data_IF_817825960887
#
_entry.id   IF_817825960887
#
_cell.length_a   1.000
_cell.length_b   1.000
_cell.length_c   1.000
_cell.angle_alpha   90.00
_cell.angle_beta   90.00
_cell.angle_gamma   90.00
#
_symmetry.space_group_name_H-M   'P 1'
#
loop_
_entity.id
_entity.type
_entity.pdbx_description
1 polymer ?
#
# COMPACT_ATOMS: atom_id res chain seq x y z
N UNK A 1 -18.90 -6.07 -24.02
CA UNK A 1 -17.41 -6.30 -22.90
C UNK A 1 -17.35 -7.79 -22.76
N UNK A 2 -15.68 -8.16 -23.21
CA UNK A 2 -15.52 -9.41 -23.37
C UNK A 2 -15.11 -9.54 -21.91
N UNK A 3 -15.14 -11.18 -21.37
CA UNK A 3 -15.17 -11.50 -19.64
C UNK A 3 -13.53 -12.47 -20.01
N UNK A 4 -13.26 -13.12 -19.32
CA UNK A 4 -12.13 -14.48 -19.22
C UNK A 4 -12.78 -14.95 -18.05
N UNK A 5 -13.45 -15.90 -18.52
CA UNK A 5 -13.64 -17.41 -16.75
C UNK A 5 -12.36 -17.90 -17.04
N UNK A 6 -12.48 -17.77 -15.46
CA UNK A 6 -11.63 -19.40 -14.75
C UNK A 6 -12.27 -20.16 -13.67
N UNK A 7 -12.24 -21.34 -14.85
CA UNK A 7 -12.90 -22.32 -14.53
C UNK A 7 -11.81 -23.57 -13.13
N UNK A 8 -12.92 -24.39 -12.25
CA UNK A 8 -12.20 -25.35 -11.56
C UNK A 8 -11.39 -26.26 -12.69
N UNK A 9 -10.13 -26.68 -11.94
CA UNK A 9 -9.71 -28.09 -12.50
C UNK A 9 -10.50 -29.56 -12.12
N UNK A 10 -11.38 -29.42 -11.54
CA UNK A 10 -12.33 -30.50 -11.84
C UNK A 10 -13.56 -30.67 -12.64
N UNK A 11 -13.82 -31.68 -12.58
CA UNK A 11 -15.32 -32.05 -13.23
C UNK A 11 -14.98 -31.50 -15.29
N UNK A 12 -14.14 -31.42 -15.26
CA UNK A 12 -13.77 -30.30 -16.47
C UNK A 12 -14.87 -30.44 -17.90
N UNK A 13 -15.48 -32.01 -18.61
CA UNK A 13 -16.42 -32.56 -19.21
C UNK A 13 -17.87 -31.49 -18.90
N UNK A 14 -17.67 -31.45 -17.50
CA UNK A 14 -19.11 -30.39 -17.22
C UNK A 14 -19.00 -28.86 -17.13
N UNK A 15 -17.65 -27.91 -17.45
CA UNK A 15 -17.16 -26.70 -17.12
C UNK A 15 -18.44 -25.64 -18.15
N UNK A 16 -18.26 -26.01 -19.54
CA UNK A 16 -19.03 -25.18 -20.07
C UNK A 16 -20.94 -25.27 -20.16
N UNK A 17 -21.33 -26.82 -19.72
CA UNK A 17 -22.40 -27.29 -19.45
C UNK A 17 -23.15 -26.54 -18.33
N UNK A 18 -22.38 -26.25 -17.19
CA UNK A 18 -22.61 -25.15 -16.03
C UNK A 18 -22.66 -23.88 -16.81
N UNK A 19 -21.93 -23.46 -17.55
CA UNK A 19 -21.52 -21.65 -17.41
C UNK A 19 -23.11 -21.87 -18.35
N UNK A 20 -23.10 -22.50 -19.61
CA UNK A 20 -24.78 -22.40 -20.40
C UNK A 20 -26.11 -22.34 -19.47
N UNK A 21 -26.00 -23.75 -18.82
CA UNK A 21 -27.22 -23.50 -17.46
C UNK A 21 -27.16 -22.68 -16.95
N UNK A 22 -26.01 -22.09 -16.13
CA UNK A 22 -26.53 -20.62 -15.45
C UNK A 22 -26.63 -19.33 -16.17
N UNK A 23 -26.32 -19.25 -17.40
CA UNK A 23 -26.76 -18.20 -18.44
C UNK A 23 -28.50 -18.30 -18.62
N UNK A 24 -29.20 -19.32 -18.71
CA UNK A 24 -30.31 -19.89 -19.17
C UNK A 24 -30.92 -19.26 -17.86
N UNK A 25 -30.59 -20.15 -16.59
CA UNK A 25 -31.47 -19.92 -15.38
C UNK A 25 -31.62 -18.41 -15.07
N UNK A 26 -30.23 -17.16 -15.33
CA UNK A 26 -30.33 -16.15 -14.98
C UNK A 26 -31.05 -15.17 -16.06
N UNK A 27 -31.49 -15.64 -17.10
CA UNK A 27 -32.20 -15.24 -18.25
C UNK A 27 -30.76 -14.43 -19.42
N UNK A 28 -29.39 -14.55 -19.28
CA UNK A 28 -28.63 -14.08 -19.40
C UNK A 28 -28.16 -14.16 -21.10
N UNK A 29 -28.12 -13.27 -22.41
CA UNK A 29 -27.43 -13.31 -23.44
C UNK A 29 -26.11 -13.83 -23.39
N UNK A 30 -25.40 -15.07 -23.53
CA UNK A 30 -23.97 -15.59 -23.00
C UNK A 30 -23.59 -15.96 -24.43
N UNK A 31 -22.63 -15.40 -25.16
CA UNK A 31 -21.75 -15.82 -26.06
C UNK A 31 -20.51 -16.73 -26.13
N UNK A 32 -19.94 -17.72 -25.72
CA UNK A 32 -18.72 -18.23 -26.02
C UNK A 32 -17.73 -17.58 -27.31
N UNK A 33 -16.50 -17.10 -27.10
CA UNK A 33 -15.92 -16.87 -28.01
C UNK A 33 -14.57 -17.73 -28.08
N UNK A 34 -14.10 -18.38 -27.11
CA UNK A 34 -12.92 -19.52 -27.18
C UNK A 34 -13.34 -19.97 -26.29
N UNK A 35 -12.77 -21.12 -26.46
CA UNK A 35 -12.68 -22.27 -24.93
C UNK A 35 -11.77 -23.66 -25.54
N UNK A 36 -11.03 -24.10 -24.74
CA UNK A 36 -10.14 -25.75 -25.25
C UNK A 36 -10.41 -26.05 -24.00
N UNK A 37 -10.58 -27.47 -23.66
CA UNK A 37 -10.57 -28.48 -22.96
C UNK A 37 -9.14 -29.03 -22.01
N UNK A 38 -7.79 -28.21 -22.93
CA UNK A 38 -6.59 -28.07 -22.80
C UNK A 38 -6.16 -27.23 -21.55
N UNK A 39 -7.14 -26.10 -20.87
CA UNK A 39 -7.16 -24.73 -20.35
C UNK A 39 -7.78 -24.43 -19.30
N UNK A 40 -8.12 -24.08 -18.07
CA UNK A 40 -9.25 -23.31 -17.53
C UNK A 40 -9.74 -22.21 -17.89
N UNK A 41 -9.68 -21.92 -18.87
CA UNK A 41 -10.16 -20.23 -19.61
C UNK A 41 -10.92 -20.62 -20.89
N UNK A 42 -12.08 -19.51 -20.64
CA UNK A 42 -13.07 -19.44 -21.31
C UNK A 42 -13.03 -17.85 -21.64
N UNK A 43 -13.22 -17.32 -23.18
CA UNK A 43 -13.47 -15.94 -23.33
C UNK A 43 -15.20 -16.28 -23.45
N UNK A 44 -15.92 -15.13 -22.92
CA UNK A 44 -17.16 -15.32 -23.42
C UNK A 44 -17.13 -13.53 -23.23
N UNK A 45 -18.83 -13.34 -24.06
CA UNK A 45 -19.08 -12.00 -24.35
C UNK A 45 -20.97 -12.28 -23.29
N UNK A 46 -21.02 -11.46 -22.80
CA UNK A 46 -22.25 -11.13 -22.09
C UNK A 46 -22.73 -9.42 -21.76
N UNK A 47 -24.00 -9.51 -21.96
CA UNK A 47 -24.35 -7.63 -21.60
C UNK A 47 -23.83 -6.82 -21.09
N UNK A 48 -23.54 -7.28 -19.54
CA UNK A 48 -22.92 -6.39 -18.42
C UNK A 48 -22.37 -7.34 -17.38
N UNK A 49 -21.49 -6.23 -16.63
CA UNK A 49 -20.81 -6.53 -15.80
C UNK A 49 -21.62 -7.21 -14.63
N UNK A 50 -22.91 -6.34 -14.40
CA UNK A 50 -23.86 -7.59 -13.69
C UNK A 50 -24.44 -8.39 -13.85
N UNK A 51 -24.13 -9.08 -14.99
CA UNK A 51 -24.71 -10.08 -15.60
C UNK A 51 -23.88 -10.92 -15.59
N UNK A 52 -22.27 -11.06 -15.42
CA UNK A 52 -20.77 -11.46 -15.72
C UNK A 52 -21.23 -11.71 -13.54
N UNK A 53 -21.67 -11.07 -13.00
CA UNK A 53 -21.34 -11.25 -11.75
C UNK A 53 -22.96 -12.07 -10.84
N UNK A 54 -23.71 -12.16 -12.06
CA UNK A 54 -25.02 -13.15 -11.67
C UNK A 54 -24.73 -14.36 -11.80
N UNK A 55 -23.52 -14.32 -13.51
CA UNK A 55 -23.84 -16.06 -13.56
C UNK A 55 -22.59 -16.50 -12.52
N UNK A 56 -21.39 -15.95 -12.10
CA UNK A 56 -20.69 -16.50 -11.47
C UNK A 56 -21.13 -16.64 -9.77
N UNK A 57 -22.51 -15.92 -9.15
CA UNK A 57 -23.15 -16.14 -7.88
C UNK A 57 -23.89 -17.71 -7.78
N UNK A 58 -23.74 -18.36 -8.88
CA UNK A 58 -24.43 -19.84 -8.53
C UNK A 58 -23.46 -20.88 -8.80
N UNK A 59 -22.37 -20.59 -9.55
CA UNK A 59 -21.25 -21.19 -9.89
C UNK A 59 -19.96 -21.86 -9.16
N UNK A 60 -20.49 -23.02 -9.36
CA UNK A 60 -19.29 -24.37 -8.78
C UNK A 60 -18.22 -24.84 -9.28
N UNK A 61 -18.40 -24.65 -10.51
CA UNK A 61 -16.99 -24.84 -11.53
C UNK A 61 -16.25 -23.72 -12.21
N UNK A 62 -16.96 -22.43 -12.25
CA UNK A 62 -16.73 -20.82 -12.13
C UNK A 62 -15.38 -20.56 -11.41
N UNK A 63 -14.32 -19.97 -11.00
CA UNK A 63 -13.58 -19.88 -9.66
C UNK A 63 -13.63 -18.13 -10.00
N UNK A 64 -13.65 -17.45 -10.78
CA UNK A 64 -13.85 -16.00 -11.23
C UNK A 64 -14.08 -15.73 -12.89
N UNK A 65 -14.42 -14.49 -12.76
CA UNK A 65 -14.73 -13.75 -14.26
C UNK A 65 -14.30 -12.83 -14.07
N UNK A 66 -13.49 -12.08 -14.97
CA UNK A 66 -12.65 -10.91 -14.98
C UNK A 66 -12.78 -9.89 -16.27
N UNK A 67 -13.08 -8.85 -16.31
CA UNK A 67 -13.19 -8.21 -17.68
C UNK A 67 -11.54 -8.60 -18.70
N UNK A 68 -12.10 -8.82 -19.53
CA UNK A 68 -10.78 -9.24 -20.22
C UNK A 68 -10.56 -7.78 -21.10
N UNK A 69 -9.16 -7.31 -20.92
CA UNK A 69 -8.35 -6.06 -21.08
C UNK A 69 -7.35 -6.08 -22.22
N UNK A 70 -6.81 -7.19 -22.47
CA UNK A 70 -5.87 -7.57 -23.94
C UNK A 70 -6.16 -8.96 -23.80
N UNK A 71 -6.09 -9.37 -25.19
CA UNK A 71 -5.86 -10.57 -25.84
C UNK A 71 -5.18 -10.69 -27.34
N UNK A 72 -3.93 -11.52 -27.53
CA UNK A 72 -3.30 -11.33 -28.60
C UNK A 72 -3.02 -13.22 -28.58
N UNK A 73 -3.73 -13.56 -29.39
CA UNK A 73 -3.60 -15.41 -30.07
C UNK A 73 -2.11 -15.61 -30.30
N UNK A 74 -1.46 -14.50 -31.52
CA UNK A 74 -0.40 -14.56 -31.79
C UNK A 74 0.98 -14.63 -30.90
N UNK A 75 0.45 -14.24 -29.44
CA UNK A 75 1.49 -13.75 -28.20
C UNK A 75 2.84 -13.39 -28.20
N UNK A 76 2.23 -12.30 -29.40
CA UNK A 76 2.92 -11.06 -29.66
C UNK A 76 2.67 -10.25 -28.98
N UNK A 77 3.90 -9.17 -28.20
CA UNK A 77 4.07 -8.08 -27.56
C UNK A 77 3.14 -6.97 -27.93
N UNK A 78 3.55 -6.77 -29.38
CA UNK A 78 2.63 -5.78 -29.77
C UNK A 78 1.57 -6.17 -30.53
N UNK A 79 1.09 -6.86 -30.64
CA UNK A 79 -0.38 -7.41 -30.72
C UNK A 79 -1.05 -7.40 -29.67
N UNK A 80 -0.88 -7.78 -28.66
CA UNK A 80 -1.26 -7.78 -27.65
C UNK A 80 -1.52 -6.19 -26.82
N UNK A 81 -0.53 -5.57 -27.15
CA UNK A 81 -0.63 -3.95 -27.06
C UNK A 81 -1.69 -2.92 -27.69
N UNK A 82 -1.60 -3.24 -29.25
CA UNK A 82 -2.56 -2.83 -30.21
C UNK A 82 -4.01 -2.95 -29.46
N UNK A 83 -4.53 -4.39 -28.48
CA UNK A 83 -5.40 -4.67 -28.57
C UNK A 83 -5.97 -3.99 -27.10
N UNK A 84 -4.97 -3.94 -26.56
CA UNK A 84 -4.86 -3.20 -25.14
C UNK A 84 -5.60 -2.14 -25.58
N UNK A 85 -4.87 -1.12 -26.40
CA UNK A 85 -5.14 0.38 -27.00
C UNK A 85 -6.67 0.63 -27.73
N UNK A 86 -7.17 -0.48 -28.29
CA UNK A 86 -8.28 -0.36 -29.18
C UNK A 86 -9.63 -1.25 -28.06
N UNK A 87 -9.16 -1.84 -26.94
CA UNK A 87 -10.37 -2.40 -26.65
C UNK A 87 -10.68 -1.89 -25.43
N UNK A 88 -9.85 -1.37 -24.59
CA UNK A 88 -9.68 -0.45 -23.19
C UNK A 88 -9.40 1.45 -22.80
N UNK A 89 -8.36 1.89 -24.35
CA UNK A 89 -8.29 3.30 -24.08
C UNK A 89 -9.55 3.76 -23.60
N UNK A 90 -10.96 4.15 -24.48
CA UNK A 90 -11.84 4.45 -23.42
C UNK A 90 -12.04 4.25 -22.19
N UNK A 91 -12.14 2.95 -21.43
CA UNK A 91 -11.86 2.89 -20.02
C UNK A 91 -10.91 4.21 -19.23
N UNK A 92 -9.76 3.56 -19.41
CA UNK A 92 -8.33 4.32 -18.98
C UNK A 92 -8.66 6.00 -18.21
N UNK A 93 -9.60 6.71 -18.51
CA UNK A 93 -10.33 7.67 -17.44
C UNK A 93 -10.38 7.43 -16.42
N UNK A 94 -11.55 6.49 -16.38
CA UNK A 94 -12.38 5.97 -15.25
C UNK A 94 -11.12 5.10 -13.91
N UNK A 95 -10.19 4.78 -14.45
CA UNK A 95 -9.46 3.99 -13.70
C UNK A 95 -7.82 4.84 -13.48
N UNK A 96 -7.84 6.05 -13.78
CA UNK A 96 -6.43 6.72 -13.73
C UNK A 96 -6.09 6.92 -12.42
N UNK A 97 -7.16 7.01 -11.56
CA UNK A 97 -7.17 7.12 -9.72
C UNK A 97 -6.66 6.09 -9.46
N UNK A 98 -6.73 5.20 -9.99
CA UNK A 98 -7.42 3.59 -8.76
C UNK A 98 -5.50 3.29 -8.86
N UNK A 99 -5.36 2.18 -8.00
CA UNK A 99 -4.02 1.65 -7.98
C UNK A 99 -4.03 -0.11 -7.98
N UNK A 100 -3.01 -0.34 -8.75
CA UNK A 100 -2.56 -1.78 -9.32
C UNK A 100 -1.40 -2.13 -8.75
N UNK A 101 -1.30 -3.69 -8.14
CA UNK A 101 0.07 -4.51 -7.85
C UNK A 101 0.75 -4.76 -9.00
N UNK A 102 2.15 -4.35 -9.15
CA UNK A 102 2.87 -5.00 -10.14
C UNK A 102 3.83 -6.27 -10.38
N UNK A 103 4.04 -7.32 -11.01
CA UNK A 103 4.59 -8.65 -11.39
C UNK A 103 5.85 -9.24 -10.94
N UNK A 104 6.87 -7.99 -9.87
CA UNK A 104 8.18 -8.28 -9.98
C UNK A 104 9.26 -8.17 -10.89
N UNK A 105 10.07 -8.39 -10.90
CA UNK A 105 10.96 -8.71 -11.74
C UNK A 105 11.79 -7.21 -12.19
N UNK A 106 11.83 -6.69 -13.75
CA UNK A 106 12.35 -4.97 -13.58
C UNK A 106 11.26 -4.31 -13.56
N UNK A 107 9.94 -4.86 -12.90
CA UNK A 107 9.09 -3.78 -12.38
C UNK A 107 9.21 -3.75 -11.01
N UNK A 108 10.35 -3.51 -10.55
CA UNK A 108 10.26 -3.37 -8.72
C UNK A 108 11.50 -2.43 -8.61
N UNK A 109 11.78 -2.16 -7.19
CA UNK A 109 12.57 -1.18 -7.14
C UNK A 109 13.87 -1.57 -7.48
N UNK A 110 14.19 -2.96 -6.96
CA UNK A 110 15.30 -3.33 -7.81
C UNK A 110 15.32 -3.14 -9.07
N UNK A 111 14.76 -3.31 -10.27
CA UNK A 111 14.42 -3.38 -11.77
C UNK A 111 15.05 -2.02 -12.00
N UNK A 112 14.36 -1.07 -11.06
CA UNK A 112 14.53 0.64 -11.22
C UNK A 112 15.70 1.07 -11.31
N UNK A 113 16.72 0.36 -10.11
CA UNK A 113 18.04 0.48 -9.64
C UNK A 113 18.85 -0.04 -11.05
N UNK A 114 18.58 -0.76 -11.56
CA UNK A 114 18.98 -1.77 -12.26
C UNK A 114 18.60 -0.88 -14.17
N UNK A 115 17.57 -0.10 -13.91
CA UNK A 115 17.34 0.28 -15.41
C UNK A 115 18.54 1.77 -15.47
N UNK A 116 18.42 2.36 -14.63
CA UNK A 116 19.21 3.37 -14.07
C UNK A 116 20.79 3.79 -13.77
N UNK A 117 21.25 2.11 -13.53
CA UNK A 117 22.74 2.03 -13.59
C UNK A 117 23.33 2.11 -12.67
N UNK A 118 22.52 2.20 -11.32
CA UNK A 118 22.48 2.63 -10.02
C UNK A 118 23.07 1.41 -9.03
N UNK A 119 22.90 0.14 -9.48
CA UNK A 119 22.87 -1.27 -8.72
C UNK A 119 24.44 -1.01 -7.53
N UNK A 120 25.22 -0.64 -8.28
CA UNK A 120 26.51 -0.43 -7.53
C UNK A 120 26.33 0.17 -6.48
N UNK A 121 25.81 0.79 -5.90
CA UNK A 121 25.42 1.98 -5.51
C UNK A 121 24.39 1.25 -3.96
N UNK A 122 23.74 0.65 -4.38
CA UNK A 122 22.94 -0.16 -3.27
C UNK A 122 23.11 -1.52 -2.99
N UNK A 123 23.34 -1.35 -1.07
CA UNK A 123 23.37 -2.08 -0.41
C UNK A 123 22.65 -3.17 -0.50
N UNK A 124 20.94 -3.02 0.06
CA UNK A 124 20.65 -3.99 0.24
C UNK A 124 18.96 -3.82 -0.19
N UNK A 125 18.08 -4.62 -0.26
CA UNK A 125 16.33 -4.11 -0.30
C UNK A 125 15.91 -5.19 0.87
N UNK A 126 15.31 -4.75 1.89
CA UNK A 126 14.65 -5.29 2.95
C UNK A 126 12.79 -4.69 3.21
N UNK A 127 12.17 -5.91 3.61
CA UNK A 127 10.86 -5.29 4.02
C UNK A 127 10.83 -5.48 5.65
N UNK A 128 10.60 -4.49 5.94
CA UNK A 128 10.38 -4.69 7.68
C UNK A 128 9.43 -3.52 8.09
N UNK A 129 8.62 -4.01 9.17
CA UNK A 129 8.39 -2.81 10.17
C UNK A 129 9.12 -2.24 11.16
N UNK A 130 8.72 -0.79 11.00
CA UNK A 130 10.05 0.45 11.20
C UNK A 130 10.24 -0.06 12.74
N UNK A 131 9.36 -0.46 13.59
CA UNK A 131 8.97 -0.82 14.94
C UNK A 131 9.78 -2.41 15.33
N UNK A 132 9.72 -3.19 14.30
CA UNK A 132 10.23 -4.47 14.64
C UNK A 132 11.88 -4.09 13.34
N UNK A 133 12.45 -3.51 13.37
CA UNK A 133 13.61 -3.08 12.16
C UNK A 133 14.69 -4.51 12.83
N UNK A 134 14.97 -5.22 11.33
CA UNK A 134 16.27 -6.37 11.81
C UNK A 134 17.44 -5.73 11.78
N UNK A 135 17.74 -4.38 11.85
CA UNK A 135 19.09 -4.12 11.49
C UNK A 135 19.32 -3.98 13.34
N UNK A 136 20.79 -4.42 13.17
CA UNK A 136 21.49 -4.25 14.08
C UNK A 136 21.31 -2.80 15.00
N UNK A 137 20.58 -2.38 16.13
CA UNK A 137 21.10 -1.11 16.97
C UNK A 137 21.82 -0.83 17.17
N UNK A 138 22.72 0.50 16.47
CA UNK A 138 24.06 0.92 16.82
C UNK A 138 24.13 2.22 15.46
N UNK A 139 25.05 3.20 15.99
CA UNK A 139 25.39 4.43 15.09
C UNK A 139 25.95 3.91 14.31
N UNK A 140 25.70 4.21 12.84
CA UNK A 140 26.60 3.58 11.72
C UNK A 140 25.90 4.40 10.38
N UNK A 141 24.37 5.19 10.14
CA UNK A 141 24.22 5.63 9.28
C UNK A 141 24.61 7.26 9.09
N UNK A 142 25.34 7.52 8.08
CA UNK A 142 25.62 9.08 7.82
C UNK A 142 23.83 9.88 7.37
N UNK A 143 22.89 8.96 6.51
CA UNK A 143 22.26 9.68 6.43
C UNK A 143 20.14 8.45 6.28
N UNK A 144 19.35 9.25 6.81
CA UNK A 144 18.06 8.49 6.81
C UNK A 144 16.61 9.37 5.96
N UNK A 145 16.79 8.95 4.40
CA UNK A 145 15.80 9.73 3.53
C UNK A 145 14.27 8.58 3.66
N UNK A 146 13.51 9.09 4.00
CA UNK A 146 12.04 8.57 3.77
C UNK A 146 11.32 9.53 3.75
N UNK A 147 10.64 8.46 2.19
CA UNK A 147 8.60 9.22 2.63
C UNK A 147 7.59 8.48 3.09
N UNK A 148 7.34 8.81 4.10
CA UNK A 148 6.73 7.92 5.49
C UNK A 148 5.18 8.17 4.75
N UNK A 149 4.07 6.49 4.98
CA UNK A 149 2.33 6.54 4.59
C UNK A 149 1.83 7.95 5.32
N UNK A 150 1.36 8.72 4.30
CA UNK A 150 0.43 9.82 4.66
C UNK A 150 -1.27 9.56 5.65
N UNK A 151 -1.30 8.22 5.39
CA UNK A 151 -2.76 7.87 5.81
C UNK A 151 -3.82 7.60 5.13
N UNK A 152 -3.49 8.29 3.94
CA UNK A 152 -4.67 9.08 2.69
C UNK A 152 -4.66 8.40 1.88
N UNK A 153 -3.94 7.43 1.60
CA UNK A 153 -4.39 6.45 0.16
C UNK A 153 -3.70 5.14 0.78
N UNK A 154 -2.72 4.71 1.47
CA UNK A 154 -2.88 4.15 2.31
C UNK A 154 -2.46 4.03 3.97
N UNK A 155 -3.50 3.48 4.48
CA UNK A 155 -3.83 3.03 5.49
C UNK A 155 -3.04 2.80 6.34
N UNK A 156 -1.98 3.66 7.81
CA UNK A 156 -0.84 3.15 8.32
C UNK A 156 -1.34 1.93 9.17
N UNK A 157 0.01 1.13 9.39
CA UNK A 157 -0.39 -0.57 9.91
C UNK A 157 1.06 -0.49 10.37
N UNK A 158 1.36 -1.61 11.38
CA UNK A 158 2.14 -1.54 12.17
C UNK A 158 1.64 -3.28 12.14
N UNK A 159 3.01 -4.43 12.35
CA UNK A 159 2.76 -5.57 13.14
C UNK A 159 2.13 -5.63 14.34
N UNK A 160 0.79 -6.56 14.75
CA UNK A 160 0.39 -6.57 15.63
C UNK A 160 -0.96 -7.31 15.84
N UNK A 161 -1.85 -7.83 16.67
CA UNK A 161 -3.46 -8.31 16.26
C UNK A 161 -4.03 -6.85 16.77
N UNK A 162 -4.98 -6.83 16.78
CA UNK A 162 -6.06 -5.51 16.27
C UNK A 162 -6.53 -6.00 17.74
N UNK A 163 -7.49 -7.09 17.92
CA UNK A 163 -7.92 -7.59 19.05
C UNK A 163 -7.23 -8.86 19.70
N UNK A 164 -6.06 -8.48 20.60
CA UNK A 164 -5.66 -9.62 21.45
C UNK A 164 -6.24 -10.83 21.90
N UNK A 165 -7.14 -10.21 22.61
CA UNK A 165 -8.57 -10.81 24.16
C UNK A 165 -9.61 -11.74 22.79
N UNK A 166 -9.93 -11.40 21.47
CA UNK A 166 -10.78 -12.31 20.51
C UNK A 166 -9.84 -13.38 19.78
N UNK A 167 -8.78 -13.29 19.11
CA UNK A 167 -7.77 -13.63 18.27
C UNK A 167 -6.27 -14.63 19.23
N UNK A 168 -6.60 -15.19 20.43
CA UNK A 168 -5.57 -15.32 21.31
C UNK A 168 -4.72 -16.14 19.89
N UNK A 169 -5.40 -17.23 19.67
CA UNK A 169 -4.64 -18.58 18.66
C UNK A 169 -3.89 -17.95 17.88
N UNK A 170 -3.87 -16.66 17.58
CA UNK A 170 -3.04 -16.21 16.40
C UNK A 170 -2.02 -15.48 16.48
N UNK A 171 -1.87 -15.58 18.10
CA UNK A 171 -0.76 -15.12 18.52
C UNK A 171 0.12 -15.97 19.09
N UNK A 172 -0.17 -17.71 19.26
CA UNK A 172 0.51 -18.56 19.75
C UNK A 172 0.89 -19.64 19.02
N UNK A 173 0.04 -19.59 17.98
CA UNK A 173 -0.01 -20.44 16.76
C UNK A 173 2.02 -20.15 15.89
N UNK A 174 2.25 -18.83 16.00
CA UNK A 174 3.64 -17.81 15.15
C UNK A 174 4.70 -18.02 15.93
N UNK A 175 4.69 -18.68 16.70
CA UNK A 175 6.01 -18.61 17.54
C UNK A 175 7.45 -19.48 16.54
N UNK A 176 6.90 -20.53 15.55
CA UNK A 176 7.71 -21.63 15.18
C UNK A 176 7.02 -21.88 14.01
N UNK A 177 6.54 -21.43 13.03
CA UNK A 177 5.68 -22.08 11.63
C UNK A 177 6.27 -21.36 10.41
N UNK A 178 7.10 -21.92 9.61
CA UNK A 178 7.49 -21.00 8.39
C UNK A 178 6.38 -20.81 7.71
N UNK A 179 5.03 -20.94 8.15
CA UNK A 179 3.80 -20.32 7.66
C UNK A 179 3.17 -19.64 8.22
N UNK A 180 3.65 -19.09 8.81
CA UNK A 180 3.57 -17.49 9.61
C UNK A 180 3.20 -16.34 9.11
N UNK A 181 2.03 -15.65 8.84
CA UNK A 181 1.94 -14.32 8.79
C UNK A 181 1.39 -12.91 9.54
N UNK A 182 2.52 -12.55 10.14
CA UNK A 182 2.13 -11.74 11.08
C UNK A 182 1.07 -10.86 11.07
N UNK A 183 0.00 -10.54 12.13
CA UNK A 183 -1.14 -9.74 11.77
C UNK A 183 -0.30 -8.49 12.17
N UNK A 184 -1.46 -7.26 10.72
CA UNK A 184 -1.36 -5.81 11.20
C UNK A 184 -2.67 -5.21 11.71
N UNK A 185 -2.25 -4.20 12.16
CA UNK A 185 -3.21 -3.43 13.32
C UNK A 185 -2.49 -2.16 13.01
N UNK A 186 -3.77 -1.15 12.64
CA UNK A 186 -3.73 0.37 12.43
C UNK A 186 -2.95 0.87 13.12
N UNK A 187 -2.29 1.86 12.80
CA UNK A 187 -0.71 2.68 13.19
C UNK A 187 -1.21 4.11 13.39
N UNK A 188 -0.97 4.40 14.51
CA UNK A 188 -1.09 6.18 14.66
C UNK A 188 -0.41 7.04 14.03
N UNK A 189 -0.65 8.15 13.07
CA UNK A 189 0.22 9.18 12.60
C UNK A 189 1.24 9.51 12.77
N UNK A 190 1.32 10.11 14.03
CA UNK A 190 2.02 10.59 14.99
C UNK A 190 2.84 9.67 15.54
N UNK A 191 2.26 8.75 16.39
CA UNK A 191 3.65 7.78 16.67
C UNK A 191 4.19 6.79 15.79
N UNK A 192 3.94 6.84 14.43
CA UNK A 192 4.70 6.62 13.18
C UNK A 192 5.88 7.81 12.70
N UNK A 193 5.76 9.04 13.25
CA UNK A 193 6.45 10.03 13.71
C UNK A 193 7.03 9.73 14.51
N UNK A 194 6.64 9.59 15.37
CA UNK A 194 7.58 9.48 16.77
C UNK A 194 8.91 8.50 17.02
N UNK A 195 8.34 6.96 16.02
CA UNK A 195 8.99 6.10 15.86
C UNK A 195 10.33 6.18 14.96
N UNK A 196 9.67 7.11 13.71
CA UNK A 196 11.01 8.05 12.82
C UNK A 196 12.17 8.65 13.78
N UNK A 197 11.47 9.06 14.13
CA UNK A 197 12.53 10.30 14.58
C UNK A 197 13.66 9.27 16.20
N UNK A 198 13.17 8.90 16.66
CA UNK A 198 13.73 7.71 17.96
C UNK A 198 14.47 6.67 17.13
N UNK A 199 13.69 5.94 15.70
CA UNK A 199 15.03 5.17 14.90
C UNK A 199 15.96 6.09 14.46
N UNK A 200 15.88 7.29 13.88
CA UNK A 200 17.27 8.06 13.42
C UNK A 200 18.13 8.34 14.35
N UNK A 201 17.61 8.05 15.77
CA UNK A 201 18.29 8.57 17.24
C UNK A 201 19.58 7.33 17.45
N UNK A 202 19.17 6.46 17.36
CA UNK A 202 19.40 4.73 17.86
C UNK A 202 20.87 4.52 16.57
N UNK A 203 20.35 4.81 15.06
CA UNK A 203 20.72 4.59 14.12
C UNK A 203 21.88 5.57 13.20
N UNK A 204 21.77 6.81 13.50
CA UNK A 204 22.68 7.74 12.61
C UNK A 204 23.80 7.90 13.70
N UNK A 205 24.82 8.32 13.49
CA UNK A 205 25.99 8.75 13.49
C UNK A 205 26.36 10.09 13.91
N UNK A 206 26.61 10.58 15.18
CA UNK A 206 26.51 12.11 15.61
C UNK A 206 26.15 12.97 14.39
N UNK A 207 25.88 14.02 14.41
CA UNK A 207 25.29 15.23 12.88
C UNK A 207 25.25 14.34 11.68
N UNK A 208 24.75 12.96 11.94
CA UNK A 208 24.02 12.56 10.81
C UNK A 208 22.72 13.00 10.64
N UNK A 209 22.24 12.78 9.37
CA UNK A 209 20.63 13.35 8.89
C UNK A 209 19.80 12.72 8.57
N UNK A 210 18.61 13.12 9.10
CA UNK A 210 17.50 12.39 8.84
C UNK A 210 16.78 13.15 8.12
N UNK A 211 15.92 12.89 7.03
CA UNK A 211 15.19 13.79 5.89
C UNK A 211 13.56 12.99 5.69
N UNK A 212 12.50 13.62 6.30
CA UNK A 212 11.36 12.64 5.72
C UNK A 212 10.28 14.16 5.17
N UNK A 213 9.28 13.11 4.38
CA UNK A 213 8.39 13.81 3.98
C UNK A 213 7.38 14.13 4.91
N UNK A 214 6.80 15.20 5.31
CA UNK A 214 5.41 15.33 6.19
C UNK A 214 4.37 16.11 5.68
N UNK A 215 2.82 15.80 5.96
CA UNK A 215 2.06 16.64 5.01
C UNK A 215 1.49 17.06 6.18
N UNK A 216 1.23 18.88 6.10
CA UNK A 216 0.46 19.96 6.77
C UNK A 216 -0.91 20.34 5.79
N UNK A 217 -1.80 20.88 6.71
CA UNK A 217 -2.76 21.69 6.77
C UNK A 217 -2.31 23.02 6.45
N UNK A 218 -2.68 23.76 5.32
CA UNK A 218 -2.30 25.02 5.09
C UNK A 218 -2.97 26.56 5.91
N UNK A 219 -3.66 25.98 7.35
CA UNK A 219 -5.30 26.76 7.69
C UNK A 219 -3.83 27.23 9.47
N UNK A 220 -3.94 28.17 8.84
CA UNK A 220 -2.73 29.19 10.03
C UNK A 220 -3.02 28.87 11.84
N UNK A 221 -4.40 28.52 11.87
CA UNK A 221 -4.82 28.26 13.33
C UNK A 221 -4.35 27.00 13.73
N UNK A 222 -4.11 25.96 13.16
CA UNK A 222 -3.98 24.45 12.83
C UNK A 222 -2.81 23.27 12.20
N UNK A 223 -1.92 24.27 12.33
CA UNK A 223 -0.80 23.57 11.74
C UNK A 223 -0.36 22.69 12.32
N UNK A 224 -0.06 21.40 11.93
CA UNK A 224 0.66 20.45 13.01
C UNK A 224 2.17 21.03 12.90
N UNK A 225 2.24 20.89 14.29
CA UNK A 225 3.93 21.21 14.05
C UNK A 225 5.19 20.24 13.92
N UNK A 226 6.32 20.41 13.30
CA UNK A 226 7.08 19.46 13.38
C UNK A 226 7.22 18.54 14.24
N UNK A 227 7.23 17.51 14.35
CA UNK A 227 7.51 16.32 15.28
C UNK A 227 9.06 16.64 15.78
N UNK A 228 9.50 16.84 17.52
CA UNK A 228 10.69 16.52 17.82
C UNK A 228 11.13 15.89 18.90
N UNK A 229 12.36 15.61 19.11
CA UNK A 229 13.16 14.63 19.83
C UNK A 229 14.49 15.62 20.47
N UNK A 230 14.74 14.89 21.85
CA UNK A 230 15.87 15.53 22.61
C UNK A 230 17.51 15.91 21.87
N UNK A 231 17.06 14.63 21.28
CA UNK A 231 18.87 14.36 20.67
C UNK A 231 18.56 15.08 19.00
N UNK A 232 17.50 15.27 18.39
CA UNK A 232 18.25 15.67 17.18
C UNK A 232 17.15 17.44 16.87
N UNK A 233 17.96 17.96 16.22
CA UNK A 233 17.86 19.69 16.34
C UNK A 233 17.23 19.29 14.79
N UNK A 234 16.28 19.99 14.64
CA UNK A 234 15.81 21.10 12.78
C UNK A 234 16.37 21.59 12.11
N UNK A 235 17.35 21.05 10.95
CA UNK A 235 18.26 21.93 10.41
C UNK A 235 17.68 22.79 9.10
N UNK A 236 16.78 21.88 8.42
CA UNK A 236 15.55 22.92 7.55
C UNK A 236 14.78 22.57 7.60
N UNK A 237 13.37 23.26 6.84
CA UNK A 237 12.38 22.90 6.58
C UNK A 237 11.61 23.48 5.31
N UNK A 238 11.76 22.49 4.17
CA UNK A 238 11.61 22.69 2.89
C UNK A 238 9.95 22.67 2.53
N UNK A 239 8.99 23.65 2.41
CA UNK A 239 7.66 23.62 2.04
C UNK A 239 7.39 23.38 0.45
N UNK A 240 6.44 22.63 0.05
CA UNK A 240 5.69 22.86 -1.01
C UNK A 240 4.47 22.69 -0.93
N UNK A 241 4.03 24.08 -1.02
CA UNK A 241 2.18 24.48 -0.67
C UNK A 241 1.36 23.32 -2.26
N UNK A 242 0.87 22.98 -1.90
CA UNK A 242 -0.76 22.73 -2.54
C UNK A 242 -1.78 23.21 -2.29
N UNK A 243 -2.75 23.38 -3.51
CA UNK A 243 -3.85 23.93 -2.65
C UNK A 243 -4.62 24.53 -1.53
N UNK A 244 -4.65 23.22 -0.98
CA UNK A 244 -5.55 23.20 0.55
C UNK A 244 -4.57 22.56 1.57
N UNK A 245 -3.24 22.00 1.34
CA UNK A 245 -2.12 21.56 2.18
C UNK A 245 -0.90 21.67 1.21
N UNK A 246 0.26 21.43 2.24
CA UNK A 246 1.30 21.84 2.01
C UNK A 246 2.25 20.30 2.49
N UNK A 247 3.57 19.79 1.94
CA UNK A 247 4.21 18.95 2.16
C UNK A 247 5.82 19.56 2.38
N UNK A 248 6.01 19.06 3.38
CA UNK A 248 6.84 19.66 4.06
C UNK A 248 8.20 18.48 4.52
N UNK A 249 9.51 18.53 3.64
CA UNK A 249 10.34 17.76 3.58
C UNK A 249 10.99 18.63 5.27
N UNK A 250 11.40 17.73 6.11
CA UNK A 250 11.98 18.61 7.17
C UNK A 250 13.27 17.61 7.32
N UNK A 251 14.04 18.23 7.56
CA UNK A 251 15.72 17.75 7.69
C UNK A 251 16.22 17.80 9.22
N UNK A 252 16.46 16.87 10.12
CA UNK A 252 17.10 16.93 11.70
C UNK A 252 18.56 16.20 11.08
N UNK A 253 19.15 17.14 12.55
CA UNK A 253 20.74 16.59 12.70
C UNK A 253 20.59 15.64 14.16
N UNK A 254 21.08 14.66 13.54
CA UNK A 254 21.51 14.44 15.29
C UNK A 254 22.70 14.76 16.35
N UNK A 255 22.48 15.20 17.44
CA UNK A 255 23.54 15.88 18.22
C UNK A 255 24.40 15.25 18.78
N UNK A 256 25.72 15.36 18.81
CA UNK A 256 26.59 14.51 19.32
C UNK A 256 25.55 14.45 20.86
N UNK A 257 26.54 13.48 21.58
CA UNK A 257 25.53 13.03 23.03
C UNK A 257 26.15 14.00 24.16
N UNK A 258 27.46 14.62 24.22
CA UNK A 258 27.95 15.52 24.52
C UNK A 258 26.94 17.23 24.70
N UNK A 259 25.89 17.03 23.68
CA UNK A 259 25.40 18.43 23.67
C UNK A 259 23.33 18.04 23.49
N UNK A 260 23.26 16.63 24.30
CA UNK A 260 22.33 16.13 24.29
C UNK A 260 21.95 16.57 26.13
N UNK A 261 20.74 17.64 25.51
CA UNK A 261 20.13 18.03 26.82
C UNK A 261 19.56 16.78 28.14
N UNK A 262 20.07 16.56 28.88
CA UNK A 262 19.63 14.95 29.48
C UNK A 262 18.40 15.17 30.64
N UNK A 263 17.85 16.20 31.29
CA UNK A 263 16.92 16.23 31.50
C UNK A 263 15.79 16.26 30.85
N UNK A 264 15.76 17.15 29.22
CA UNK A 264 14.91 17.27 28.39
C UNK A 264 14.55 15.52 27.79
N UNK A 265 15.91 14.92 27.34
CA UNK A 265 15.87 13.63 27.43
C UNK A 265 15.24 12.12 28.46
N UNK A 266 15.38 12.36 29.82
CA UNK A 266 15.03 11.52 31.00
C UNK A 266 13.15 12.10 30.76
N UNK A 267 12.58 13.49 30.48
CA UNK A 267 11.77 13.39 30.70
C UNK A 267 10.46 13.15 29.04
N UNK A 268 11.21 12.86 27.86
CA UNK A 268 10.67 12.82 26.78
C UNK A 268 10.20 11.39 26.91
N UNK A 269 8.88 11.53 26.78
CA UNK A 269 7.87 10.84 26.87
C UNK A 269 7.14 10.51 25.09
N UNK A 270 7.86 9.50 24.40
CA UNK A 270 6.88 8.56 23.58
C UNK A 270 4.99 8.74 24.10
N UNK A 271 4.49 9.66 22.91
CA UNK A 271 2.66 10.19 23.01
C UNK A 271 2.68 8.47 22.59
N UNK A 272 1.08 7.99 23.28
CA UNK A 272 0.57 7.14 23.65
C UNK A 272 -0.47 7.46 22.72
N UNK A 273 -0.49 7.30 21.44
CA UNK A 273 -1.72 7.93 21.01
C UNK A 273 -2.99 6.60 20.65
N UNK A 274 -3.99 6.83 21.77
CA UNK A 274 -5.14 5.15 21.74
C UNK A 274 -5.92 5.74 20.65
N UNK A 275 -6.79 5.07 20.01
CA UNK A 275 -7.47 5.37 19.11
C UNK A 275 -7.95 3.81 18.19
N UNK A 276 -9.40 3.37 17.73
CA UNK A 276 -9.69 2.52 17.32
C UNK A 276 -9.89 2.44 15.33
N UNK A 277 -9.85 3.94 15.32
CA UNK A 277 -10.43 4.13 13.91
C UNK A 277 -9.13 4.54 13.19
N UNK A 278 -8.73 4.80 11.50
CA UNK A 278 -7.83 5.72 11.13
C UNK A 278 -7.84 6.84 11.17
N UNK A 279 -9.38 7.82 11.41
CA UNK A 279 -9.33 9.25 11.56
C UNK A 279 -8.81 9.29 12.97
N UNK A 280 -9.58 8.62 14.28
CA UNK A 280 -8.74 9.42 15.14
C UNK A 280 -7.54 8.78 15.36
N UNK A 281 -7.11 8.01 14.86
CA UNK A 281 -5.34 7.88 14.90
C UNK A 281 -4.71 9.01 13.60
N UNK A 282 -5.32 9.68 13.14
CA UNK A 282 -4.93 10.25 12.08
C UNK A 282 -5.54 11.53 11.83
N UNK A 283 -5.40 12.85 12.50
CA UNK A 283 -5.60 14.18 12.30
C UNK A 283 -5.46 14.84 11.28
N UNK A 284 -4.47 14.66 10.16
CA UNK A 284 -4.27 15.05 9.07
C UNK A 284 -5.38 14.29 8.18
N UNK A 285 -5.21 13.21 8.13
CA UNK A 285 -6.23 11.97 6.84
C UNK A 285 -7.98 12.61 7.49
N UNK A 286 -8.26 13.22 8.60
CA UNK A 286 -9.31 13.11 9.07
C UNK A 286 -9.81 14.57 8.25
N UNK A 287 -8.82 15.46 8.68
CA UNK A 287 -9.12 17.22 7.82
C UNK A 287 -9.00 16.56 6.39
N UNK A 288 -8.18 15.84 5.76
CA UNK A 288 -7.75 15.57 4.24
C UNK A 288 -9.69 15.39 3.32
N UNK A 289 -10.11 14.34 4.43
CA UNK A 289 -11.11 13.60 3.81
C UNK A 289 -12.56 14.65 4.32
N UNK A 290 -12.47 15.69 5.58
CA UNK A 290 -13.34 16.97 5.31
C UNK A 290 -13.27 17.96 4.63
N UNK A 291 -12.07 18.07 3.87
CA UNK A 291 -11.68 19.14 2.87
C UNK A 291 -10.81 20.51 3.69
N UNK A 292 -10.69 20.17 4.24
CA UNK A 292 -10.10 21.46 5.36
C UNK A 292 -11.27 22.66 5.91
N UNK A 293 -12.18 22.40 5.75
CA UNK A 293 -13.21 23.67 6.10
C UNK A 293 -13.13 24.13 7.71
N UNK A 294 -13.03 25.68 7.59
CA UNK A 294 -13.24 26.17 8.96
C UNK A 294 -14.48 25.64 9.46
N UNK A 295 -14.36 24.91 10.96
CA UNK A 295 -15.22 25.53 12.04
C UNK A 295 -15.77 26.68 11.85
N UNK A 296 -16.86 27.19 11.34
CA UNK A 296 -17.63 28.59 11.51
C UNK A 296 -17.78 28.18 13.13
N UNK A 297 -17.47 29.01 13.65
CA UNK A 297 -17.72 29.72 15.34
C UNK A 297 -18.96 30.23 15.45
#
# INVERSE_FOLDING_TARGET
>A
MDYLVRFSQFHESFRLAELKALAVVEGIDLKILEYSDDHPFCIIAVPSADAARALIRRAILIQSIHELWGYAPSGLYEDIHADVRARTEPLWSSYATCSFKGQGGQKSLKGNFAQYGLERLVGEFFTADLTNTPLVRRRWMDGIVCDPPYGVREGLKVLGCRDPEKTPNVIVAGENSPSYIAPKKPYSFLAMLDDILEFATQMLVDEGRLSFWMPTANDEDQELNAPTHPCLEIVSVCVQPFNRWSRRLITYRRMPDSQVDQEKLSLHKRAKHEGVTADELNPFRERYFKGFKKEEA
#
